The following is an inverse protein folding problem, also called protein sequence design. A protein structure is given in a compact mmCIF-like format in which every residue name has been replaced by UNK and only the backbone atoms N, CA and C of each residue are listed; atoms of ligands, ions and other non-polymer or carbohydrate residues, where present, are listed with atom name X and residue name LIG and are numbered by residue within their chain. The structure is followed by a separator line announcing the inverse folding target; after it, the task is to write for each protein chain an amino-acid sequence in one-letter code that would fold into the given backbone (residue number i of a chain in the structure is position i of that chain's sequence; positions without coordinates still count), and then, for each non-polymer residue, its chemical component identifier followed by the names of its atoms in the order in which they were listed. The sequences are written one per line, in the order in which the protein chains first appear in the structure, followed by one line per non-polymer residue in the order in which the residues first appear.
data_IF_482578463385
#
_entry.id   IF_482578463385
#
_cell.length_a   1.000
_cell.length_b   1.000
_cell.length_c   1.000
_cell.angle_alpha   90.00
_cell.angle_beta   90.00
_cell.angle_gamma   90.00
#
_symmetry.space_group_name_H-M   'P 1'
#
loop_
_entity.id
_entity.type
_entity.pdbx_description
1 polymer ?
#
# COMPACT_ATOMS: atom_id res chain seq x y z
N UNK A 1 -30.67 34.99 2.43
CA UNK A 1 -31.37 35.17 3.07
C UNK A 1 -32.50 34.19 2.75
N UNK A 2 -32.80 32.99 3.03
CA UNK A 2 -33.61 32.28 3.24
C UNK A 2 -33.76 30.73 3.91
N UNK A 3 -33.90 30.73 5.21
CA UNK A 3 -33.77 29.40 5.91
C UNK A 3 -34.77 28.03 5.96
N UNK A 4 -34.29 27.21 5.73
CA UNK A 4 -35.39 26.24 5.94
C UNK A 4 -34.69 25.02 7.12
N UNK A 5 -35.32 25.19 7.94
CA UNK A 5 -35.07 24.04 9.50
C UNK A 5 -36.44 23.29 8.93
N UNK A 6 -35.71 21.29 8.76
CA UNK A 6 -37.00 20.53 8.81
C UNK A 6 -36.65 19.67 9.96
N UNK A 7 -36.85 19.50 11.38
CA UNK A 7 -36.57 18.65 12.34
C UNK A 7 -37.97 17.50 12.11
N UNK A 8 -37.70 16.52 12.40
CA UNK A 8 -39.10 15.11 12.25
C UNK A 8 -38.68 13.83 13.14
N UNK A 9 -38.50 14.51 14.46
CA UNK A 9 -38.45 12.85 15.21
C UNK A 9 -40.07 12.33 14.58
N UNK A 10 -39.96 11.09 14.88
CA UNK A 10 -40.96 9.99 14.88
C UNK A 10 -40.38 8.78 15.98
N UNK A 11 -41.33 8.57 17.14
CA UNK A 11 -41.29 7.76 18.34
C UNK A 11 -42.09 6.38 17.90
N UNK A 12 -41.39 5.56 19.02
CA UNK A 12 -41.75 3.97 19.19
C UNK A 12 -43.11 3.93 19.34
N UNK A 13 -43.08 2.89 19.20
CA UNK A 13 -44.64 1.99 19.64
C UNK A 13 -44.20 0.72 19.57
N UNK A 14 -44.01 -0.07 20.80
CA UNK A 14 -43.71 -1.34 21.18
C UNK A 14 -45.11 -2.13 21.91
N UNK A 15 -45.44 -3.14 20.65
CA UNK A 15 -46.53 -4.30 21.09
C UNK A 15 -46.18 -5.56 21.30
N UNK A 16 -45.72 -6.11 23.04
CA UNK A 16 -46.05 -7.29 23.51
C UNK A 16 -48.22 -7.76 23.06
N UNK A 17 -47.40 -9.23 22.68
CA UNK A 17 -48.90 -10.38 22.91
C UNK A 17 -48.28 -10.96 23.34
N UNK A 18 -48.41 -11.54 24.86
CA UNK A 18 -48.53 -12.98 25.06
C UNK A 18 -49.72 -14.13 24.74
N UNK A 19 -49.49 -15.13 24.69
CA UNK A 19 -49.73 -16.30 24.05
C UNK A 19 -49.52 -17.32 24.86
N UNK A 20 -50.19 -18.18 25.85
CA UNK A 20 -50.52 -19.10 26.65
C UNK A 20 -50.63 -20.39 25.95
N UNK A 21 -49.95 -21.06 26.06
CA UNK A 21 -51.02 -22.78 26.12
C UNK A 21 -50.30 -23.85 25.79
N UNK A 22 -50.06 -24.49 26.66
CA UNK A 22 -49.74 -26.05 26.28
C UNK A 22 -48.80 -27.36 26.99
N UNK A 23 -48.95 -27.57 28.34
CA UNK A 23 -48.25 -28.62 28.82
C UNK A 23 -48.43 -29.82 28.32
N UNK A 24 -46.76 -30.78 27.53
CA UNK A 24 -46.87 -32.48 27.61
C UNK A 24 -45.66 -32.53 28.36
N UNK A 25 -45.43 -32.88 29.62
CA UNK A 25 -44.67 -33.65 30.03
C UNK A 25 -44.46 -34.84 29.61
N UNK A 26 -43.30 -34.99 29.05
CA UNK A 26 -42.09 -36.45 28.87
C UNK A 26 -41.03 -36.39 29.83
N UNK A 27 -40.91 -37.45 30.26
CA UNK A 27 -39.65 -37.33 31.12
C UNK A 27 -38.45 -38.35 30.44
N UNK A 28 -37.12 -37.73 30.15
CA UNK A 28 -36.11 -37.89 29.49
C UNK A 28 -35.31 -37.95 30.12
N UNK A 29 -34.57 -38.69 30.72
CA UNK A 29 -33.29 -38.88 31.45
C UNK A 29 -32.65 -38.08 31.13
N UNK A 30 -31.82 -37.01 31.81
CA UNK A 30 -30.73 -35.76 31.21
C UNK A 30 -29.64 -36.33 31.80
N UNK A 31 -28.82 -37.17 30.60
CA UNK A 31 -27.39 -36.84 30.49
C UNK A 31 -26.55 -35.73 30.73
N UNK A 32 -25.62 -35.53 31.60
CA UNK A 32 -25.31 -34.58 32.20
C UNK A 32 -24.02 -35.03 31.01
N UNK A 33 -23.68 -34.43 29.67
CA UNK A 33 -22.91 -33.89 29.35
C UNK A 33 -21.74 -32.83 29.83
N UNK A 34 -20.81 -33.24 30.38
CA UNK A 34 -19.66 -31.86 31.09
C UNK A 34 -19.04 -31.63 29.75
N UNK A 35 -19.09 -30.69 28.97
CA UNK A 35 -18.58 -29.97 27.94
C UNK A 35 -17.54 -29.26 28.74
N UNK A 36 -16.63 -29.54 28.63
CA UNK A 36 -15.16 -28.77 28.89
C UNK A 36 -14.47 -27.85 27.87
N UNK A 37 -14.79 -27.02 28.17
CA UNK A 37 -14.83 -25.99 27.25
C UNK A 37 -13.12 -25.63 27.59
N UNK A 38 -12.07 -26.43 26.59
CA UNK A 38 -10.89 -26.65 26.15
C UNK A 38 -10.61 -25.11 25.49
N UNK A 39 -10.45 -24.20 26.42
CA UNK A 39 -9.61 -23.10 25.99
C UNK A 39 -8.72 -23.05 25.47
N UNK A 40 -8.01 -23.73 24.58
CA UNK A 40 -6.67 -23.55 23.92
C UNK A 40 -6.32 -22.37 23.33
N UNK A 41 -5.87 -21.11 24.39
CA UNK A 41 -4.69 -19.95 23.63
C UNK A 41 -3.97 -20.87 23.19
N UNK A 42 -4.15 -21.31 21.75
CA UNK A 42 -3.43 -21.23 21.02
C UNK A 42 -2.43 -19.92 20.79
N UNK A 43 -1.41 -19.42 21.55
CA UNK A 43 -0.30 -18.97 21.15
C UNK A 43 -0.01 -19.41 19.56
N UNK A 44 -0.49 -18.65 18.61
CA UNK A 44 -0.16 -18.90 17.39
C UNK A 44 1.12 -18.09 17.21
N UNK A 45 2.40 -19.53 17.11
CA UNK A 45 3.90 -18.83 16.96
C UNK A 45 3.71 -17.72 15.56
N UNK A 46 4.72 -16.65 15.94
CA UNK A 46 4.47 -15.73 14.78
C UNK A 46 4.65 -16.41 13.53
N UNK A 47 3.75 -16.27 12.22
CA UNK A 47 4.27 -16.10 11.25
C UNK A 47 5.80 -15.92 10.32
N UNK A 48 6.66 -16.85 9.66
CA UNK A 48 7.46 -16.29 8.55
C UNK A 48 7.35 -14.90 8.73
N UNK A 49 6.21 -14.65 7.69
CA UNK A 49 5.94 -13.56 7.16
C UNK A 49 5.88 -12.71 8.60
N UNK A 50 5.23 -12.55 9.41
CA UNK A 50 4.87 -11.33 10.81
C UNK A 50 6.77 -11.68 11.31
N UNK A 51 7.43 -12.70 11.32
CA UNK A 51 8.63 -12.24 12.04
C UNK A 51 9.72 -11.32 10.92
N UNK A 52 9.86 -11.67 9.82
CA UNK A 52 10.08 -10.90 8.85
C UNK A 52 9.57 -9.04 8.96
N UNK A 53 8.34 -9.10 8.90
CA UNK A 53 7.79 -7.54 9.09
C UNK A 53 7.86 -7.09 9.71
N UNK A 54 7.95 -7.90 11.13
CA UNK A 54 8.55 -6.55 12.82
C UNK A 54 9.33 -6.87 12.50
N UNK A 55 10.56 -7.23 12.14
CA UNK A 55 12.21 -7.02 11.68
C UNK A 55 12.02 -6.03 10.85
N UNK A 56 11.76 -5.27 9.80
CA UNK A 56 11.59 -4.06 8.96
C UNK A 56 11.24 -3.46 9.17
N UNK A 57 10.07 -2.97 10.41
CA UNK A 57 9.14 -2.04 11.03
C UNK A 57 9.82 -1.94 12.32
N UNK A 58 10.60 -2.34 12.75
CA UNK A 58 12.03 -2.10 13.50
C UNK A 58 13.02 -1.21 13.24
N UNK A 59 13.84 -1.85 12.41
CA UNK A 59 15.01 -1.41 11.92
C UNK A 59 14.14 0.00 10.67
N UNK A 60 13.11 0.43 10.36
CA UNK A 60 12.66 1.52 9.97
C UNK A 60 12.16 2.70 11.20
N UNK A 61 11.75 1.92 12.33
CA UNK A 61 11.01 2.95 13.33
C UNK A 61 11.83 3.91 13.79
N UNK A 62 13.24 3.74 14.13
CA UNK A 62 14.12 4.56 14.38
C UNK A 62 14.39 5.95 13.24
N UNK A 63 14.05 5.71 12.02
CA UNK A 63 14.76 6.36 11.36
C UNK A 63 13.79 7.65 10.71
N UNK A 64 14.20 8.86 10.27
CA UNK A 64 13.04 10.18 10.03
C UNK A 64 11.98 9.64 9.28
N UNK A 65 10.67 10.52 9.46
CA UNK A 65 9.45 10.37 9.23
C UNK A 65 9.27 8.85 8.98
N UNK A 66 9.74 8.09 9.76
CA UNK A 66 9.09 6.64 9.89
C UNK A 66 8.93 6.22 11.76
N UNK A 67 9.05 7.40 12.48
CA UNK A 67 8.85 7.43 13.86
C UNK A 67 7.63 6.83 14.22
N UNK A 68 5.85 7.27 13.55
CA UNK A 68 5.18 7.03 13.59
C UNK A 68 4.94 5.07 14.16
N UNK A 69 5.77 3.95 13.40
CA UNK A 69 6.31 2.83 13.40
C UNK A 69 6.57 1.98 14.43
N UNK A 70 6.83 3.36 15.28
CA UNK A 70 7.67 2.43 16.56
C UNK A 70 6.41 1.98 17.66
N UNK A 71 6.67 0.42 17.81
CA UNK A 71 5.68 0.14 18.31
C UNK A 71 3.67 -0.07 17.24
N UNK A 72 4.12 -0.14 15.86
CA UNK A 72 2.65 -0.11 15.16
C UNK A 72 2.66 -1.73 15.44
N UNK A 73 0.88 -1.83 14.97
CA UNK A 73 0.49 -3.03 14.64
C UNK A 73 0.35 -3.08 12.77
N UNK A 74 0.30 -4.54 12.62
CA UNK A 74 0.06 -4.50 11.13
C UNK A 74 -0.68 -5.06 10.83
N UNK A 75 -1.81 -5.65 9.64
CA UNK A 75 -2.51 -6.23 8.88
C UNK A 75 -1.97 -6.69 7.73
N UNK A 76 -1.71 -7.98 7.11
CA UNK A 76 -1.76 -8.55 5.49
C UNK A 76 -2.86 -8.82 4.97
N UNK A 77 -2.38 -8.92 3.44
CA UNK A 77 -3.48 -9.55 2.57
C UNK A 77 -2.47 -10.03 1.07
N UNK A 78 -3.40 -10.81 0.84
CA UNK A 78 -2.20 -11.34 -0.36
C UNK A 78 -2.62 -10.01 -1.63
N UNK A 79 -1.38 -10.49 -2.64
CA UNK A 79 -1.67 -9.24 -3.14
C UNK A 79 -2.47 -9.85 -4.20
N UNK A 80 -2.69 -11.09 -4.70
CA UNK A 80 -3.66 -11.21 -5.70
C UNK A 80 -3.81 -12.83 -6.17
N UNK A 81 -4.35 -13.15 -7.33
CA UNK A 81 -4.53 -14.66 -7.49
C UNK A 81 -3.42 -14.59 -8.60
N UNK A 82 -2.17 -15.99 -8.01
CA UNK A 82 -0.98 -16.23 -8.63
C UNK A 82 0.16 -15.84 -8.62
N UNK A 83 -0.17 -14.55 -7.44
CA UNK A 83 1.01 -13.68 -6.84
C UNK A 83 1.48 -14.08 -5.93
N UNK A 84 2.79 -14.45 -5.60
CA UNK A 84 3.41 -14.64 -4.21
C UNK A 84 3.82 -13.39 -3.66
N UNK A 85 2.95 -13.02 -2.59
CA UNK A 85 3.21 -12.02 -2.34
C UNK A 85 2.09 -11.08 -1.29
N UNK A 86 2.51 -10.62 -0.39
CA UNK A 86 1.67 -9.75 0.47
C UNK A 86 1.88 -7.67 0.13
N UNK A 87 0.58 -7.79 0.64
CA UNK A 87 0.20 -6.29 0.94
C UNK A 87 0.54 -5.93 2.34
N UNK A 88 1.02 -5.08 3.27
CA UNK A 88 1.08 -4.99 4.57
C UNK A 88 0.78 -3.89 4.83
N UNK A 89 -0.56 -3.58 5.53
CA UNK A 89 -0.82 -1.80 6.19
C UNK A 89 0.10 -1.94 7.71
N UNK A 90 0.37 -0.74 8.00
CA UNK A 90 0.99 -0.33 9.44
C UNK A 90 0.23 0.41 10.01
N UNK A 91 0.09 0.31 10.95
CA UNK A 91 -0.88 1.08 11.98
C UNK A 91 -0.28 1.22 13.08
N UNK A 92 -0.44 2.82 13.32
CA UNK A 92 -0.41 3.53 15.16
C UNK A 92 -1.76 3.66 15.80
N UNK A 93 -2.31 2.82 16.27
CA UNK A 93 -3.45 2.63 16.67
C UNK A 93 -4.40 2.14 15.85
N UNK A 94 -5.77 3.04 15.55
CA UNK A 94 -6.46 2.83 14.30
C UNK A 94 -6.22 3.24 12.88
N UNK A 95 -4.92 4.26 13.08
CA UNK A 95 -4.56 5.13 11.98
C UNK A 95 -3.97 4.19 10.71
N UNK A 96 -3.81 4.63 9.73
CA UNK A 96 -2.68 4.07 8.91
C UNK A 96 -1.23 4.55 8.70
N UNK A 97 -0.42 4.42 9.06
CA UNK A 97 1.06 5.03 8.95
C UNK A 97 1.74 5.06 7.91
N UNK A 98 1.55 4.31 7.39
CA UNK A 98 2.08 3.48 6.14
C UNK A 98 1.57 2.18 5.57
N UNK A 99 3.12 1.17 4.55
CA UNK A 99 2.80 -0.09 4.38
C UNK A 99 4.02 -0.36 3.91
N UNK A 100 3.93 -2.02 2.86
CA UNK A 100 4.75 -2.49 2.78
C UNK A 100 4.37 -3.55 1.86
N UNK A 101 4.98 -3.88 0.52
CA UNK A 101 4.84 -5.13 0.06
C UNK A 101 6.15 -5.70 -0.16
N UNK A 102 5.49 -7.12 0.33
CA UNK A 102 6.20 -8.50 0.71
C UNK A 102 6.31 -9.24 -0.55
N UNK A 103 7.42 -9.87 -1.12
CA UNK A 103 7.19 -10.99 -2.02
C UNK A 103 7.65 -11.99 -1.33
N UNK A 104 6.90 -13.61 -1.74
CA UNK A 104 7.41 -14.60 -1.35
C UNK A 104 8.24 -15.53 -2.35
N UNK A 105 8.72 -16.34 -1.90
CA UNK A 105 9.17 -16.92 -2.99
C UNK A 105 8.58 -18.50 -3.36
N UNK A 106 8.67 -18.80 -4.35
CA UNK A 106 7.38 -19.86 -4.59
C UNK A 106 7.63 -21.24 -3.92
N UNK A 107 8.80 -21.21 -3.55
CA UNK A 107 8.95 -22.63 -2.45
C UNK A 107 8.69 -22.11 -1.00
N UNK A 108 7.96 -20.81 -1.01
CA UNK A 108 7.52 -20.70 0.59
C UNK A 108 8.77 -20.44 1.29
N UNK A 109 8.69 -19.79 2.65
CA UNK A 109 9.81 -19.33 3.75
C UNK A 109 10.32 -18.75 3.44
N UNK A 110 11.04 -17.85 2.37
CA UNK A 110 11.52 -16.75 1.72
C UNK A 110 10.84 -15.02 1.44
N UNK A 111 10.86 -14.62 2.69
CA UNK A 111 10.34 -13.26 1.68
C UNK A 111 11.18 -11.72 2.09
N UNK A 112 10.80 -11.13 0.91
CA UNK A 112 11.77 -10.06 0.40
C UNK A 112 11.03 -8.48 0.79
N UNK A 113 11.42 -7.62 1.10
CA UNK A 113 10.72 -6.28 0.92
C UNK A 113 10.71 -5.98 -0.35
N UNK A 114 9.86 -5.74 -1.10
CA UNK A 114 9.55 -4.86 -2.33
C UNK A 114 9.97 -3.33 -2.38
N UNK A 115 9.00 -2.85 -1.75
CA UNK A 115 8.78 -1.48 -1.27
C UNK A 115 7.96 -1.40 -0.37
N UNK A 116 8.10 -0.25 0.34
CA UNK A 116 7.48 0.47 1.47
C UNK A 116 7.10 1.98 1.45
N UNK A 117 6.46 2.56 1.99
CA UNK A 117 5.87 3.79 1.92
C UNK A 117 5.53 4.12 3.43
N UNK A 118 5.73 5.64 3.37
CA UNK A 118 4.61 6.59 4.84
C UNK A 118 3.94 7.23 4.00
N UNK A 119 2.80 7.60 5.55
CA UNK A 119 1.52 8.29 5.01
C UNK A 119 0.02 7.05 5.39
N UNK A 120 -0.70 8.29 4.95
CA UNK A 120 -2.25 7.94 5.39
C UNK A 120 -2.90 6.92 4.09
N UNK A 121 -2.32 7.19 3.28
CA UNK A 121 -2.57 7.00 2.01
C UNK A 121 -1.65 5.27 1.84
N UNK A 122 -1.54 4.13 2.12
CA UNK A 122 -0.60 2.92 2.12
C UNK A 122 -1.51 2.56 0.55
N UNK A 123 -0.75 1.88 -0.33
CA UNK A 123 -0.78 0.81 -1.26
C UNK A 123 -1.95 0.01 -1.17
N UNK A 124 -3.00 -0.22 -2.31
CA UNK A 124 -4.07 -0.82 -2.17
C UNK A 124 -4.84 -0.70 -1.05
N UNK A 125 -5.27 0.99 -1.29
CA UNK A 125 -6.09 0.97 0.46
C UNK A 125 -7.67 0.73 -0.30
N UNK A 126 -8.80 0.00 0.53
CA UNK A 126 -9.42 -0.34 -0.06
C UNK A 126 -10.68 0.94 0.26
N UNK A 127 -10.57 2.05 1.31
CA UNK A 127 -10.76 2.90 1.24
C UNK A 127 -10.58 4.46 0.00
N UNK A 128 -9.77 3.97 -0.85
CA UNK A 128 -9.39 5.30 -1.74
C UNK A 128 -10.13 4.05 -3.02
N UNK A 129 -9.96 2.88 -3.15
CA UNK A 129 -10.45 2.42 -4.16
C UNK A 129 -12.39 2.51 -4.59
N UNK A 130 -12.64 2.18 -2.94
CA UNK A 130 -14.10 2.75 -2.61
C UNK A 130 -14.57 4.18 -3.12
N UNK A 131 -13.58 5.15 -2.85
CA UNK A 131 -14.07 6.76 -3.14
C UNK A 131 -13.83 7.16 -4.36
N UNK A 132 -12.74 5.94 -5.31
CA UNK A 132 -12.66 6.47 -6.70
C UNK A 132 -13.33 6.00 -7.72
N UNK A 133 -13.94 5.07 -7.17
CA UNK A 133 -15.67 3.85 -7.64
C UNK A 133 -16.53 5.06 -7.77
N UNK A 134 -16.78 5.24 -6.33
CA UNK A 134 -18.11 6.00 -6.26
C UNK A 134 -17.87 8.04 -7.18
N UNK A 135 -16.68 8.38 -7.36
CA UNK A 135 -16.20 9.47 -8.31
C UNK A 135 -16.64 8.97 -9.58
N UNK A 136 -16.55 7.95 -9.79
CA UNK A 136 -16.84 7.50 -11.41
C UNK A 136 -18.26 7.35 -11.91
N UNK A 137 -19.19 7.56 -10.45
CA UNK A 137 -20.42 6.68 -10.46
C UNK A 137 -20.52 5.65 -10.12
N UNK A 138 -19.55 4.53 -10.26
CA UNK A 138 -19.95 3.47 -10.03
C UNK A 138 -20.20 3.10 -8.08
N UNK A 139 -21.22 1.82 -7.99
CA UNK A 139 -21.42 1.36 -6.94
C UNK A 139 -20.34 0.33 -6.23
N UNK A 140 -19.39 0.56 -5.29
CA UNK A 140 -18.21 -0.74 -5.09
C UNK A 140 -18.93 -1.71 -4.77
N UNK A 141 -20.29 -2.24 -4.04
CA UNK A 141 -20.37 -3.59 -3.85
C UNK A 141 -21.25 -4.28 -5.28
N UNK A 142 -21.40 -3.79 -6.05
CA UNK A 142 -21.96 -4.30 -7.29
C UNK A 142 -20.60 -4.83 -8.74
N UNK A 143 -19.47 -4.30 -8.08
CA UNK A 143 -18.27 -4.59 -8.89
C UNK A 143 -17.34 -5.41 -8.39
N UNK A 144 -16.70 -6.65 -9.08
CA UNK A 144 -15.56 -7.24 -8.67
C UNK A 144 -14.22 -6.27 -8.95
N UNK A 145 -13.42 -6.48 -7.87
CA UNK A 145 -12.03 -5.79 -8.51
C UNK A 145 -10.92 -6.79 -7.35
N UNK A 146 -9.63 -6.91 -7.89
CA UNK A 146 -8.44 -7.29 -7.50
C UNK A 146 -7.37 -6.65 -7.75
N UNK A 147 -6.55 -6.64 -6.77
CA UNK A 147 -5.28 -6.27 -6.84
C UNK A 147 -4.06 -6.70 -7.95
N UNK A 148 -3.58 -5.83 -8.60
CA UNK A 148 -2.48 -6.33 -9.60
C UNK A 148 -1.23 -6.04 -9.41
N UNK A 149 -0.19 -6.40 -8.82
CA UNK A 149 1.04 -6.35 -8.59
C UNK A 149 1.95 -6.46 -9.60
N UNK A 150 2.74 -6.03 -10.66
CA UNK A 150 4.11 -6.13 -11.04
C UNK A 150 5.20 -5.80 -10.43
N UNK A 151 5.65 -4.42 -10.09
CA UNK A 151 5.98 -3.69 -9.59
C UNK A 151 5.58 -2.90 -9.02
N UNK A 152 6.86 -2.16 -8.10
CA UNK A 152 6.01 -0.69 -7.49
C UNK A 152 5.54 0.49 -8.54
N UNK A 153 6.30 0.67 -9.85
CA UNK A 153 5.78 1.24 -10.57
C UNK A 153 4.49 0.99 -11.86
N UNK A 154 3.91 -0.21 -11.62
CA UNK A 154 2.76 -0.94 -12.33
C UNK A 154 2.29 -1.94 -11.21
N UNK A 155 1.30 -1.25 -10.10
CA UNK A 155 0.19 -1.76 -9.08
C UNK A 155 -0.99 -0.72 -9.46
N UNK A 156 -1.69 -1.35 -9.43
CA UNK A 156 -3.18 -1.30 -10.51
C UNK A 156 -4.20 -2.22 -9.45
N UNK A 157 -5.57 -1.59 -9.33
CA UNK A 157 -6.85 -2.17 -9.20
C UNK A 157 -7.37 -2.54 -9.97
N UNK A 158 -7.40 -3.44 -10.84
CA UNK A 158 -8.29 -4.29 -11.94
C UNK A 158 -9.77 -3.90 -11.47
N UNK A 159 -10.95 -3.40 -12.18
CA UNK A 159 -12.20 -3.09 -11.46
C UNK A 159 -12.79 -3.77 -12.52
N UNK A 160 -13.71 -4.92 -12.66
CA UNK A 160 -14.97 -5.24 -13.53
C UNK A 160 -16.17 -4.85 -13.90
N UNK A 161 -16.33 -3.96 -15.09
CA UNK A 161 -17.59 -3.50 -15.51
C UNK A 161 -17.98 -4.07 -16.27
N UNK A 162 -19.47 -3.60 -16.81
CA UNK A 162 -20.20 -3.73 -17.97
C UNK A 162 -19.69 -3.87 -19.17
N UNK A 163 -18.74 -2.89 -18.97
CA UNK A 163 -17.84 -2.08 -20.60
C UNK A 163 -16.38 -2.84 -20.80
N UNK A 164 -16.67 -3.64 -19.71
CA UNK A 164 -14.63 -3.97 -19.55
C UNK A 164 -13.85 -3.57 -18.41
N UNK A 165 -12.70 -3.99 -18.32
CA UNK A 165 -11.75 -3.97 -17.43
C UNK A 165 -11.32 -2.40 -16.82
N UNK A 166 -11.87 -1.91 -16.03
CA UNK A 166 -11.45 -0.28 -15.63
C UNK A 166 -10.17 -0.56 -14.67
N UNK A 167 -8.94 0.15 -14.82
CA UNK A 167 -7.80 0.31 -14.43
C UNK A 167 -7.47 1.58 -13.71
N UNK A 168 -7.25 1.47 -12.09
CA UNK A 168 -7.01 2.37 -11.08
C UNK A 168 -5.53 2.26 -10.62
N UNK A 169 -4.88 3.60 -10.59
CA UNK A 169 -3.85 3.37 -9.95
C UNK A 169 -3.97 2.96 -8.07
N UNK A 170 -3.13 2.05 -7.95
CA UNK A 170 -3.37 1.66 -6.14
C UNK A 170 -2.73 2.21 -5.50
N UNK A 171 -2.29 3.57 -6.03
CA UNK A 171 -2.13 4.60 -4.49
C UNK A 171 -3.08 5.65 -4.56
N UNK A 172 -2.76 6.11 -5.69
CA UNK A 172 -4.30 7.62 -5.71
C UNK A 172 -5.30 7.10 -6.42
N UNK A 173 -5.80 5.66 -6.86
CA UNK A 173 -7.20 5.59 -7.37
C UNK A 173 -7.35 6.22 -8.33
N UNK A 174 -6.49 7.35 -9.07
CA UNK A 174 -6.47 7.57 -10.21
C UNK A 174 -6.86 7.04 -11.56
N UNK A 175 -7.91 6.87 -12.46
CA UNK A 175 -8.41 6.17 -13.56
C UNK A 175 -6.99 6.59 -14.52
N UNK A 176 -6.39 4.92 -15.11
CA UNK A 176 -5.36 4.92 -15.94
C UNK A 176 -5.34 4.53 -17.08
N UNK A 177 -4.79 5.36 -18.34
CA UNK A 177 -5.37 4.94 -19.81
C UNK A 177 -4.51 3.56 -20.21
N UNK A 178 -4.50 2.56 -19.80
CA UNK A 178 -4.18 1.23 -19.71
C UNK A 178 -4.64 1.08 -21.16
N UNK A 179 -3.47 0.54 -22.31
CA UNK A 179 -3.78 0.39 -23.49
C UNK A 179 -4.69 -1.31 -23.59
N UNK A 180 -5.96 -1.62 -24.53
CA UNK A 180 -6.69 -3.16 -24.18
C UNK A 180 -5.55 -3.73 -24.47
N UNK A 181 -4.74 -3.63 -25.24
CA UNK A 181 -3.73 -4.97 -25.18
C UNK A 181 -2.61 -5.27 -24.26
N UNK A 182 -2.47 -4.53 -23.38
CA UNK A 182 -2.06 -4.36 -22.05
C UNK A 182 -2.10 -5.91 -20.98
N UNK A 183 -1.03 -6.78 -20.71
CA UNK A 183 -1.50 -7.22 -19.61
C UNK A 183 -0.13 -7.54 -18.40
N UNK A 184 -0.22 -7.73 -17.48
CA UNK A 184 0.73 -7.36 -16.57
C UNK A 184 1.45 -8.43 -16.82
N UNK A 185 2.58 -8.24 -17.08
CA UNK A 185 4.10 -9.43 -16.66
C UNK A 185 4.40 -9.12 -15.55
N UNK A 186 4.74 -11.06 -15.48
CA UNK A 186 5.04 -11.23 -14.13
C UNK A 186 6.80 -10.61 -14.07
N UNK A 187 6.47 -9.89 -12.81
CA UNK A 187 7.46 -9.26 -12.54
C UNK A 187 8.91 -9.93 -12.45
N UNK A 188 9.71 -9.66 -13.46
CA UNK A 188 11.16 -10.24 -12.56
C UNK A 188 11.47 -8.96 -11.79
N UNK A 189 11.15 -9.15 -10.49
CA UNK A 189 11.65 -8.42 -9.26
C UNK A 189 13.41 -8.86 -9.00
N UNK A 190 13.85 -7.45 -9.15
CA UNK A 190 14.89 -7.41 -8.80
C UNK A 190 15.34 -8.41 -7.05
N UNK A 191 15.95 -8.69 -7.31
CA UNK A 191 16.22 -10.09 -6.15
C UNK A 191 17.31 -9.40 -5.56
N UNK A 192 16.64 -9.37 -3.93
CA UNK A 192 17.86 -9.32 -2.66
C UNK A 192 17.61 -10.67 -2.24
N UNK A 193 19.13 -11.13 -1.54
CA UNK A 193 19.04 -12.30 -0.52
C UNK A 193 18.64 -12.03 0.38
N UNK A 194 17.21 -13.37 0.61
CA UNK A 194 16.47 -13.23 1.72
C UNK A 194 17.56 -13.17 3.56
N UNK A 195 18.46 -13.83 3.44
CA UNK A 195 19.44 -14.09 4.47
C UNK A 195 20.06 -12.52 4.81
N UNK A 196 19.62 -11.47 4.27
CA UNK A 196 20.68 -10.73 4.66
C UNK A 196 19.60 -9.78 5.84
N UNK A 197 19.89 -9.91 7.39
CA UNK A 197 18.99 -8.65 7.88
C UNK A 197 19.71 -7.13 7.51
N UNK A 198 18.62 -6.50 7.40
CA UNK A 198 18.92 -5.46 6.24
C UNK A 198 18.87 -4.18 6.69
N UNK A 199 19.46 -3.65 7.53
CA UNK A 199 20.07 -2.30 8.41
C UNK A 199 19.76 -1.23 7.51
N UNK A 200 19.51 -0.12 7.65
CA UNK A 200 18.83 0.99 6.59
C UNK A 200 20.53 2.10 7.31
N UNK A 201 21.53 1.35 6.27
CA UNK A 201 22.87 2.02 6.71
C UNK A 201 22.76 3.71 6.42
N UNK A 202 22.15 4.39 5.63
CA UNK A 202 22.00 5.94 5.17
C UNK A 202 20.62 6.17 4.80
N UNK A 203 20.40 7.16 4.99
CA UNK A 203 18.72 7.76 4.92
C UNK A 203 19.51 9.32 4.73
N UNK A 204 18.59 10.01 3.34
CA UNK A 204 17.95 11.39 3.15
C UNK A 204 16.51 11.30 3.42
N UNK A 205 15.90 12.56 3.81
CA UNK A 205 14.68 12.82 3.26
C UNK A 205 15.03 14.35 3.18
N UNK A 206 13.84 14.66 2.14
CA UNK A 206 14.02 16.19 1.79
C UNK A 206 12.26 16.04 2.03
N UNK A 207 11.85 17.49 2.04
CA UNK A 207 10.29 18.05 1.66
C UNK A 207 9.92 18.29 0.25
N UNK A 208 8.89 17.34 0.02
CA UNK A 208 8.04 16.92 -0.99
C UNK A 208 8.04 18.42 -1.80
N UNK A 209 8.15 18.56 -3.08
CA UNK A 209 7.36 19.12 -3.70
C UNK A 209 6.97 18.72 -5.25
N UNK A 210 6.58 20.14 -6.10
CA UNK A 210 5.22 19.59 -6.76
C UNK A 210 6.22 19.63 -8.37
N UNK A 211 6.69 18.84 -9.43
CA UNK A 211 7.27 18.99 -10.69
C UNK A 211 6.66 19.72 -11.39
N UNK A 212 5.02 19.82 -11.57
CA UNK A 212 4.97 20.65 -12.29
C UNK A 212 4.84 22.17 -12.42
N UNK A 213 5.12 22.43 -11.27
CA UNK A 213 5.01 23.86 -10.65
C UNK A 213 6.47 24.53 -11.14
N UNK A 214 7.58 23.61 -11.64
CA UNK A 214 8.54 23.61 -11.82
C UNK A 214 9.28 23.24 -12.92
N UNK A 215 9.10 23.32 -13.86
CA UNK A 215 8.82 22.86 -15.52
C UNK A 215 10.87 22.66 -15.94
N UNK A 216 11.97 23.27 -15.22
CA UNK A 216 13.34 24.03 -15.35
C UNK A 216 13.75 22.44 -15.63
N UNK A 217 13.57 21.18 -14.83
CA UNK A 217 13.83 19.58 -14.80
C UNK A 217 13.36 19.47 -16.34
N UNK A 218 12.85 19.82 -17.00
CA UNK A 218 12.57 19.75 -18.61
C UNK A 218 13.41 19.69 -19.71
N UNK A 219 14.51 20.76 -19.20
CA UNK A 219 15.53 21.02 -19.97
C UNK A 219 17.02 19.94 -19.66
N UNK A 220 17.13 19.97 -18.55
CA UNK A 220 18.25 19.05 -17.70
C UNK A 220 18.61 17.79 -18.80
N UNK A 221 19.26 17.30 -18.46
CA UNK A 221 19.87 15.95 -19.11
C UNK A 221 19.65 15.14 -18.24
N UNK A 222 19.15 13.72 -18.59
CA UNK A 222 18.98 12.44 -17.72
C UNK A 222 20.31 12.49 -16.85
N UNK A 223 20.29 12.50 -15.85
CA UNK A 223 21.27 11.55 -14.90
C UNK A 223 21.29 10.10 -15.06
N UNK A 224 22.72 9.51 -15.59
CA UNK A 224 22.84 8.28 -15.53
C UNK A 224 22.74 7.50 -14.21
N UNK A 225 23.08 8.02 -13.05
CA UNK A 225 22.72 7.08 -11.63
C UNK A 225 22.55 8.26 -10.38
N UNK A 226 21.71 8.59 -9.83
CA UNK A 226 21.86 8.95 -8.59
C UNK A 226 22.47 8.15 -7.31
N UNK A 227 23.16 8.64 -7.04
CA UNK A 227 23.35 8.06 -5.65
C UNK A 227 22.86 8.71 -4.30
N UNK A 228 23.48 8.19 -2.94
CA UNK A 228 22.33 8.69 -2.54
C UNK A 228 22.89 9.65 -1.44
N UNK A 229 24.62 10.27 -2.17
CA UNK A 229 25.25 10.85 -1.64
C UNK A 229 24.91 12.55 -2.28
N UNK A 230 24.35 12.33 -3.56
CA UNK A 230 23.91 13.60 -4.37
C UNK A 230 22.42 14.05 -3.60
N UNK A 231 21.62 13.19 -2.74
CA UNK A 231 20.77 13.74 -2.31
C UNK A 231 20.90 14.44 -0.84
N UNK A 232 22.46 14.41 -0.69
CA UNK A 232 22.82 15.11 0.81
C UNK A 232 23.05 17.02 0.07
N UNK A 233 22.74 17.21 -0.39
CA UNK A 233 22.40 18.44 -1.00
C UNK A 233 21.39 18.94 -0.93
N UNK A 234 21.20 20.13 0.12
CA UNK A 234 20.06 20.38 0.03
C UNK A 234 19.59 21.34 -0.92
N UNK A 235 20.06 21.69 -1.78
CA UNK A 235 19.71 22.66 -2.88
C UNK A 235 19.53 22.02 -4.18
N UNK A 236 19.90 20.64 -3.87
CA UNK A 236 19.59 19.87 -5.50
C UNK A 236 18.48 18.78 -5.29
N UNK A 237 17.49 19.36 -6.12
CA UNK A 237 15.93 18.62 -6.00
C UNK A 237 16.43 17.77 -7.65
N UNK A 238 15.89 16.81 -7.39
CA UNK A 238 15.51 15.19 -8.31
C UNK A 238 13.72 15.66 -9.02
N UNK A 239 13.89 15.19 -9.85
CA UNK A 239 12.61 14.51 -10.50
C UNK A 239 12.69 13.37 -11.31
N UNK A 240 12.05 12.32 -10.98
CA UNK A 240 12.02 10.78 -11.64
C UNK A 240 10.74 10.95 -12.52
N UNK A 241 11.24 10.78 -13.48
CA UNK A 241 10.44 10.76 -14.39
C UNK A 241 9.86 9.01 -14.94
N UNK A 242 8.72 8.73 -14.98
CA UNK A 242 8.61 7.08 -15.14
C UNK A 242 7.70 7.52 -16.71
N UNK A 243 7.91 5.99 -17.82
CA UNK A 243 7.28 5.90 -18.87
C UNK A 243 6.63 4.60 -18.62
N UNK A 244 5.25 4.51 -18.86
CA UNK A 244 4.28 3.45 -18.31
C UNK A 244 3.88 3.47 -20.02
N UNK A 245 3.60 2.08 -19.86
CA UNK A 245 2.37 1.45 -20.98
C UNK A 245 3.16 2.29 -22.04
N UNK A 246 4.36 1.55 -22.36
CA UNK A 246 5.43 1.93 -23.93
C UNK A 246 5.50 3.69 -24.59
N UNK A 247 5.11 4.43 -22.96
CA UNK A 247 5.29 5.97 -23.44
C UNK A 247 3.73 6.45 -23.26
N UNK A 248 2.68 5.88 -23.11
CA UNK A 248 0.92 6.25 -23.25
C UNK A 248 1.05 7.11 -22.09
N UNK A 249 1.76 6.94 -20.63
CA UNK A 249 1.45 7.61 -19.49
C UNK A 249 3.03 8.05 -19.28
N UNK A 250 3.12 8.68 -19.18
CA UNK A 250 4.38 10.12 -18.43
C UNK A 250 4.16 10.30 -17.45
N UNK A 251 4.89 10.16 -16.00
CA UNK A 251 4.31 10.68 -14.74
C UNK A 251 5.48 11.20 -13.94
N UNK A 252 5.70 12.53 -13.72
CA UNK A 252 6.99 13.10 -12.91
C UNK A 252 6.46 12.61 -11.53
N UNK A 253 7.47 12.09 -10.78
CA UNK A 253 7.99 12.26 -9.27
C UNK A 253 8.54 13.22 -8.53
N UNK A 254 8.66 13.78 -7.66
CA UNK A 254 9.54 14.58 -6.97
C UNK A 254 10.67 13.63 -6.20
N UNK A 255 11.73 13.34 -6.22
CA UNK A 255 12.42 12.43 -5.66
C UNK A 255 12.65 13.36 -3.98
N UNK A 256 11.87 12.47 -3.46
CA UNK A 256 12.09 13.11 -1.91
C UNK A 256 13.38 12.38 -0.57
N UNK A 257 13.93 11.45 -1.33
CA UNK A 257 15.02 11.03 -0.46
C UNK A 257 15.65 9.56 -1.28
N UNK A 258 16.44 8.92 -0.32
CA UNK A 258 16.88 7.42 -0.34
C UNK A 258 16.99 6.71 0.89
N UNK A 259 17.19 5.95 1.19
CA UNK A 259 17.80 4.72 1.88
C UNK A 259 18.43 3.52 1.26
N UNK A 260 19.63 3.48 1.94
CA UNK A 260 21.04 2.82 1.83
C UNK A 260 20.44 1.22 2.65
N UNK A 261 20.13 0.38 2.28
CA UNK A 261 19.69 -0.80 2.82
C UNK A 261 21.09 -1.58 2.50
N UNK A 262 22.13 -2.03 3.89
CA UNK A 262 23.50 -2.49 3.38
C UNK A 262 24.21 -2.15 1.86
N UNK A 263 24.96 -2.56 1.87
CA UNK A 263 26.04 -1.73 0.55
C UNK A 263 25.75 -1.38 -0.48
N UNK A 264 24.55 -2.32 -1.17
CA UNK A 264 24.27 -2.48 -2.60
C UNK A 264 23.06 -2.09 -2.93
N UNK A 265 21.96 -1.98 -1.86
CA UNK A 265 20.52 -2.07 -1.88
C UNK A 265 20.22 -0.22 -1.38
N UNK A 266 20.38 -0.04 -2.88
CA UNK A 266 19.08 1.29 -2.75
C UNK A 266 17.69 1.34 -2.57
N UNK A 267 16.92 2.13 -1.79
CA UNK A 267 15.09 2.57 -2.41
C UNK A 267 16.00 4.09 -2.27
N UNK A 268 14.71 4.45 -3.34
CA UNK A 268 14.62 6.15 -3.56
C UNK A 268 13.41 6.09 -4.02
N UNK A 269 13.46 7.34 -2.71
CA UNK A 269 12.14 7.63 -2.24
C UNK A 269 11.42 8.89 -3.31
N UNK A 270 10.52 8.05 -3.93
CA UNK A 270 9.76 9.27 -5.07
C UNK A 270 8.00 9.14 -3.89
N UNK A 271 7.48 10.85 -4.27
CA UNK A 271 6.41 11.38 -3.51
C UNK A 271 5.33 10.83 -4.62
N UNK A 272 4.36 10.32 -3.79
CA UNK A 272 2.90 10.17 -4.66
C UNK A 272 2.58 9.90 -3.34
N UNK A 273 1.07 10.74 -3.35
CA UNK A 273 0.19 10.53 -2.02
C UNK A 273 1.26 10.36 -0.62
N UNK A 274 2.06 10.82 -0.46
CA UNK A 274 3.05 10.58 0.78
C UNK A 274 4.58 9.49 -0.11
N UNK A 275 5.32 9.63 0.97
CA UNK A 275 6.69 9.10 0.04
C UNK A 275 6.70 7.38 0.19
N UNK A 276 6.94 6.75 -1.12
CA UNK A 276 7.23 5.56 -1.70
C UNK A 276 8.68 5.15 -2.19
N UNK A 277 8.98 4.45 -1.23
CA UNK A 277 10.32 4.00 -1.14
C UNK A 277 10.53 2.51 -2.08
N UNK A 278 11.27 2.60 -3.68
CA UNK A 278 11.21 1.76 -4.56
C UNK A 278 12.71 1.57 -5.03
N UNK A 279 13.05 -0.02 -5.44
CA UNK A 279 14.19 -0.21 -5.76
C UNK A 279 14.84 0.79 -6.90
N UNK A 280 15.72 1.30 -6.61
CA UNK A 280 16.81 2.13 -7.44
C UNK A 280 16.84 1.63 -8.84
N UNK A 281 17.34 0.46 -8.83
CA UNK A 281 17.70 -0.37 -9.92
C UNK A 281 15.76 -0.55 -10.75
N UNK A 282 14.92 -0.56 -10.29
CA UNK A 282 13.53 -0.66 -10.81
C UNK A 282 13.24 0.74 -11.56
N UNK A 283 13.74 1.89 -10.98
CA UNK A 283 13.74 2.96 -11.47
C UNK A 283 14.41 3.47 -12.66
N UNK A 284 15.80 3.13 -12.59
CA UNK A 284 16.53 3.06 -13.59
C UNK A 284 15.91 2.53 -15.37
N UNK A 285 15.40 1.27 -14.76
CA UNK A 285 14.61 0.73 -15.52
C UNK A 285 13.67 0.92 -16.38
N UNK A 286 12.81 1.83 -15.75
CA UNK A 286 11.84 2.31 -16.34
C UNK A 286 11.67 3.79 -16.49
N UNK A 287 12.80 4.96 -16.22
CA UNK A 287 12.35 5.96 -16.34
C UNK A 287 14.31 6.58 -16.33
N UNK A 288 14.12 8.35 -16.30
CA UNK A 288 14.96 8.86 -15.80
C UNK A 288 14.83 10.02 -14.83
N UNK A 289 15.65 9.93 -14.24
CA UNK A 289 16.29 11.03 -12.98
C UNK A 289 16.75 12.59 -13.68
N UNK A 290 15.87 13.74 -13.39
CA UNK A 290 16.65 14.80 -13.92
C UNK A 290 17.03 15.50 -12.77
N UNK A 291 17.91 16.09 -12.68
CA UNK A 291 18.36 17.14 -11.87
C UNK A 291 17.88 18.76 -12.03
N UNK A 292 17.42 19.37 -11.59
CA UNK A 292 16.88 20.59 -11.21
C UNK A 292 17.41 21.48 -9.90
N UNK A 293 18.21 22.67 -10.06
CA UNK A 293 18.57 23.46 -9.22
C UNK A 293 17.70 24.91 -8.80
N UNK A 294 16.85 24.57 -8.23
CA UNK A 294 15.61 25.20 -7.32
C UNK A 294 16.09 26.69 -7.76
N UNK A 295 15.45 27.60 -8.49
CA UNK A 295 15.13 29.13 -8.02
C UNK A 295 15.68 30.04 -6.81
N UNK A 296 16.71 30.35 -6.74
CA UNK A 296 16.87 31.28 -5.50
C UNK A 296 16.04 31.88 -5.52
#
# INVERSE_FOLDING_TARGET
MIIWKWCRTIAAAALITAGCGGFIASTGQAAETTTAAISISAETEPSVLDHNVRHWVADLAGKPGFEKWAGASWSSAPLGAGQHGFVVHIYNGDAVVGYMIVGASESGGEYRLLEYGIGDHPLFSLQTLHQSLMQLGLIPEHHSYERVYSDGLHAYWRVDTAEGSLWLDAKTGEQLPVPKEWSPSAAQLPYTNAERRVTVLHQQLKEPFEPTDHIGWLEAEPEPSLSVHELDDPASHYVYQSSLFEGNLIYPFAVTGAHSWDSDLIYTAIEHNGSRFLPQQLLHSAGAFFRWEGEQ
#
